data_IF_732849536372
#
_entry.id   IF_732849536372
#
_cell.length_a   1.000
_cell.length_b   1.000
_cell.length_c   1.000
_cell.angle_alpha   90.00
_cell.angle_beta   90.00
_cell.angle_gamma   90.00
#
_symmetry.space_group_name_H-M   'P 1'
#
loop_
_entity.id
_entity.type
_entity.pdbx_description
1 polymer ?
#
# COMPACT_ATOMS: atom_id res chain seq x y z
N UNK A 1 -14.12 -30.64 -32.42
CA UNK A 1 -13.28 -31.25 -31.61
C UNK A 1 -12.17 -30.18 -30.42
N UNK A 2 -12.27 -29.51 -29.99
CA UNK A 2 -11.78 -28.40 -29.10
C UNK A 2 -10.97 -28.98 -28.40
N UNK A 3 -9.62 -28.53 -28.59
CA UNK A 3 -8.48 -28.69 -27.52
C UNK A 3 -8.74 -27.99 -26.66
N UNK A 4 -8.01 -28.54 -25.21
CA UNK A 4 -8.33 -28.32 -23.82
C UNK A 4 -7.03 -27.38 -24.14
N UNK A 5 -7.56 -26.25 -23.86
CA UNK A 5 -6.45 -25.01 -23.65
C UNK A 5 -5.80 -25.35 -21.93
N UNK A 6 -4.68 -25.87 -22.08
CA UNK A 6 -4.20 -26.00 -21.06
C UNK A 6 -3.46 -24.56 -20.41
N UNK A 7 -4.41 -24.29 -19.69
CA UNK A 7 -4.25 -22.82 -19.01
C UNK A 7 -3.13 -23.13 -17.78
N UNK A 8 -1.64 -23.02 -17.69
CA UNK A 8 -1.09 -22.96 -17.34
C UNK A 8 -1.14 -22.91 -15.80
N UNK A 9 -1.43 -23.83 -14.85
CA UNK A 9 -1.77 -24.01 -13.28
C UNK A 9 -0.35 -23.13 -12.42
N UNK A 10 0.66 -22.65 -13.00
CA UNK A 10 1.59 -22.29 -12.76
C UNK A 10 1.60 -20.58 -12.81
N UNK A 11 0.80 -19.88 -13.43
CA UNK A 11 0.54 -18.62 -13.91
C UNK A 11 -0.62 -18.23 -12.23
N UNK A 12 -1.54 -18.88 -12.04
CA UNK A 12 -2.43 -19.24 -11.34
C UNK A 12 -2.01 -18.81 -9.30
N UNK A 13 -0.69 -19.69 -9.67
CA UNK A 13 0.14 -20.08 -8.46
C UNK A 13 0.76 -18.83 -8.06
N UNK A 14 1.54 -18.26 -8.96
CA UNK A 14 2.20 -16.89 -8.89
C UNK A 14 1.29 -15.93 -8.58
N UNK A 15 0.53 -15.72 -9.52
CA UNK A 15 -0.69 -14.93 -8.97
C UNK A 15 -1.03 -14.70 -7.57
N UNK A 16 -2.22 -15.64 -7.18
CA UNK A 16 -2.11 -15.95 -5.87
C UNK A 16 -0.98 -15.88 -4.70
N UNK A 17 0.49 -16.55 -4.41
CA UNK A 17 1.26 -15.87 -3.96
C UNK A 17 1.61 -14.80 -3.56
N UNK A 18 1.61 -13.76 -5.14
CA UNK A 18 2.28 -12.08 -5.28
C UNK A 18 0.50 -11.71 -4.47
N UNK A 19 -0.74 -12.09 -4.66
CA UNK A 19 -1.61 -11.75 -3.83
C UNK A 19 -1.61 -11.90 -2.30
N UNK A 20 -1.20 -12.95 -1.42
CA UNK A 20 -0.89 -13.10 -0.15
C UNK A 20 -0.47 -12.64 0.33
N UNK A 21 1.15 -12.64 -0.45
CA UNK A 21 2.31 -11.34 0.03
C UNK A 21 1.92 -9.90 -0.19
N UNK A 22 0.80 -9.19 -1.29
CA UNK A 22 -0.05 -8.04 -0.74
C UNK A 22 -0.70 -8.12 0.20
N UNK A 23 -1.54 -8.96 0.37
CA UNK A 23 -2.35 -9.16 2.00
C UNK A 23 -1.88 -9.07 2.84
N UNK A 24 -0.28 -9.88 3.08
CA UNK A 24 0.29 -10.14 4.38
C UNK A 24 0.83 -8.29 4.86
N UNK A 25 1.26 -7.58 4.05
CA UNK A 25 2.32 -6.55 3.67
C UNK A 25 0.73 -5.10 4.30
N UNK A 26 -0.41 -5.71 3.57
CA UNK A 26 -1.39 -4.60 3.91
C UNK A 26 -1.98 -5.12 5.19
N UNK A 27 -2.08 -6.28 6.37
CA UNK A 27 -2.24 -6.46 7.34
C UNK A 27 -0.76 -5.95 8.16
N UNK A 28 0.01 -6.12 7.97
CA UNK A 28 1.55 -5.86 8.70
C UNK A 28 0.95 -4.03 8.63
N UNK A 29 1.08 -3.13 8.04
CA UNK A 29 0.73 -1.93 7.68
C UNK A 29 -0.24 -1.28 8.71
N UNK A 30 -1.47 -1.96 8.29
CA UNK A 30 -2.60 -1.78 9.01
C UNK A 30 -2.75 -1.51 11.01
N UNK A 31 -1.68 -3.27 11.21
CA UNK A 31 -1.83 -3.26 12.33
C UNK A 31 -0.87 -2.20 12.98
N UNK A 32 0.40 -1.97 12.07
CA UNK A 32 1.39 -1.00 12.37
C UNK A 32 0.61 0.37 12.95
N UNK A 33 0.15 1.00 11.60
CA UNK A 33 -0.77 2.46 11.47
C UNK A 33 -1.50 2.25 12.81
N UNK A 34 -2.60 1.51 13.19
CA UNK A 34 -3.18 1.73 14.29
C UNK A 34 -2.27 0.99 15.95
N UNK A 35 -1.05 1.07 15.93
CA UNK A 35 -0.66 1.62 16.83
C UNK A 35 0.38 3.11 17.13
N UNK A 36 0.29 3.81 15.95
CA UNK A 36 0.73 4.88 16.23
C UNK A 36 -0.16 6.21 15.74
N UNK A 37 0.11 6.88 16.96
CA UNK A 37 -0.68 8.13 16.87
C UNK A 37 -0.64 9.48 15.36
N UNK A 38 -1.69 9.93 15.46
CA UNK A 38 -1.92 10.42 14.16
C UNK A 38 -0.67 11.48 13.79
N UNK A 39 -0.24 12.43 14.77
CA UNK A 39 0.63 13.38 15.09
C UNK A 39 2.11 12.63 14.74
N UNK A 40 2.59 11.24 15.08
CA UNK A 40 3.58 10.58 14.82
C UNK A 40 3.60 9.87 13.33
N UNK A 41 2.12 9.74 12.39
CA UNK A 41 2.24 9.08 11.33
C UNK A 41 3.36 9.42 10.40
N UNK A 42 4.10 9.00 9.65
CA UNK A 42 4.97 9.39 8.25
C UNK A 42 4.33 10.03 7.64
N UNK A 43 4.77 10.80 6.80
CA UNK A 43 4.20 11.70 5.37
C UNK A 43 4.12 10.56 4.20
N UNK A 44 3.34 9.92 3.77
CA UNK A 44 3.52 9.66 2.33
C UNK A 44 3.44 10.07 1.47
N UNK A 45 5.21 10.08 0.73
CA UNK A 45 5.54 9.98 -0.92
C UNK A 45 4.55 10.24 -1.45
N UNK A 46 4.53 11.27 -2.57
CA UNK A 46 4.35 11.12 -3.89
C UNK A 46 4.40 9.90 -4.86
N UNK A 47 3.33 9.25 -4.97
CA UNK A 47 3.70 8.15 -6.16
C UNK A 47 3.69 8.33 -7.47
N UNK A 48 4.49 8.15 -8.45
CA UNK A 48 4.14 8.30 -9.78
C UNK A 48 3.26 7.23 -10.32
N UNK A 49 2.19 7.92 -11.49
CA UNK A 49 1.17 7.11 -11.50
C UNK A 49 1.99 6.07 -13.31
N UNK A 50 2.61 5.08 -12.80
CA UNK A 50 3.23 4.05 -13.72
C UNK A 50 1.61 3.05 -14.01
N UNK A 51 2.11 2.56 -14.87
CA UNK A 51 1.33 0.81 -15.37
C UNK A 51 1.20 0.07 -13.99
N UNK A 52 2.17 0.02 -13.60
CA UNK A 52 2.80 -1.03 -12.63
C UNK A 52 2.26 -0.53 -11.06
N UNK A 53 2.06 0.79 -10.69
CA UNK A 53 2.06 1.32 -9.54
C UNK A 53 -0.04 1.11 -9.58
N UNK A 54 -0.30 1.62 -10.76
CA UNK A 54 -1.98 1.55 -10.72
C UNK A 54 -2.26 0.24 -10.94
N UNK A 55 -1.53 -0.79 -11.31
CA UNK A 55 -1.97 -2.27 -11.03
C UNK A 55 -2.01 -2.63 -9.50
N UNK A 56 -0.78 -2.31 -9.02
CA UNK A 56 -0.79 -2.57 -7.27
C UNK A 56 -1.74 -1.88 -6.93
N UNK A 57 -2.37 -0.66 -6.51
CA UNK A 57 -3.65 0.07 -6.18
C UNK A 57 -4.85 -0.72 -6.51
N UNK A 58 -5.00 -1.07 -7.81
CA UNK A 58 -6.06 -1.79 -8.47
C UNK A 58 -6.70 -3.27 -7.64
N UNK A 59 -4.89 -3.90 -7.25
CA UNK A 59 -5.10 -5.22 -6.77
C UNK A 59 -5.54 -5.31 -5.15
N UNK A 60 -4.81 -3.72 -4.89
CA UNK A 60 -4.99 -3.93 -3.32
C UNK A 60 -6.67 -3.63 -2.48
N UNK A 61 -7.61 -2.74 -4.00
CA UNK A 61 -8.62 -2.14 -3.23
C UNK A 61 -9.49 -2.67 -3.22
N UNK A 62 -9.95 -4.43 -3.67
CA UNK A 62 -10.82 -5.17 -3.00
C UNK A 62 -10.18 -5.69 -1.78
N UNK A 63 -9.24 -6.02 -1.60
CA UNK A 63 -8.78 -6.37 -0.45
C UNK A 63 -9.36 -5.43 0.57
N UNK A 64 -9.07 -3.71 0.81
CA UNK A 64 -9.53 -2.89 1.38
C UNK A 64 -10.74 -2.46 1.43
N UNK A 65 -12.06 -2.99 0.46
CA UNK A 65 -13.03 -3.25 0.95
C UNK A 65 -13.35 -3.95 1.81
N UNK A 66 -13.01 -5.15 2.35
CA UNK A 66 -13.10 -6.16 3.61
C UNK A 66 -12.81 -5.78 4.88
N UNK A 67 -11.73 -4.68 5.24
CA UNK A 67 -11.52 -4.43 5.99
C UNK A 67 -12.14 -2.93 6.30
N UNK A 68 -12.92 -2.12 5.49
CA UNK A 68 -13.52 -1.61 5.65
C UNK A 68 -15.05 -1.59 6.27
N UNK A 69 -15.55 -2.86 5.42
CA UNK A 69 -16.70 -2.97 5.93
C UNK A 69 -16.44 -3.58 7.16
N UNK A 70 -15.51 -4.17 7.87
CA UNK A 70 -15.35 -4.58 9.21
C UNK A 70 -15.08 -3.61 10.26
N UNK A 71 -15.12 -2.33 9.52
CA UNK A 71 -14.72 -1.29 10.50
C UNK A 71 -15.54 -0.47 11.47
N UNK A 72 -14.69 0.00 12.68
CA UNK A 72 -16.17 0.20 14.01
C UNK A 72 -16.53 1.24 14.03
N UNK A 73 -15.50 2.14 13.24
CA UNK A 73 -15.45 3.80 13.63
C UNK A 73 -14.88 4.37 13.10
N UNK A 74 -14.55 5.74 12.77
CA UNK A 74 -13.84 6.58 11.79
C UNK A 74 -12.19 6.52 12.28
N UNK A 75 -11.99 6.35 13.42
CA UNK A 75 -10.35 6.33 13.73
C UNK A 75 -9.65 4.60 13.02
N UNK A 76 -10.77 4.15 13.10
CA UNK A 76 -10.29 2.75 12.48
C UNK A 76 -10.42 2.66 10.93
N UNK A 77 -11.15 3.33 10.51
CA UNK A 77 -11.47 3.51 9.00
C UNK A 77 -9.94 4.26 8.58
N UNK A 78 -9.84 5.60 9.29
CA UNK A 78 -8.36 6.62 8.87
C UNK A 78 -7.13 5.38 9.14
N UNK A 79 -7.17 4.58 10.19
CA UNK A 79 -6.11 3.57 10.18
C UNK A 79 -5.62 2.71 8.84
N UNK A 80 -6.88 2.00 8.66
CA UNK A 80 -7.05 1.33 7.30
C UNK A 80 -6.67 1.75 6.39
N UNK A 81 -6.88 3.24 5.96
CA UNK A 81 -7.03 3.61 4.89
C UNK A 81 -5.69 4.14 4.59
N UNK A 82 -4.66 4.92 5.88
CA UNK A 82 -3.41 5.15 6.14
C UNK A 82 -2.29 4.52 5.93
N UNK A 83 -2.80 3.01 6.60
CA UNK A 83 -2.15 1.35 6.22
C UNK A 83 -1.65 1.01 4.98
N UNK A 84 -3.38 0.98 4.34
CA UNK A 84 -2.93 0.52 2.68
C UNK A 84 -2.09 1.61 2.15
N UNK A 85 -2.47 2.77 2.10
CA UNK A 85 -1.12 3.63 1.20
C UNK A 85 0.36 3.38 1.98
N UNK A 86 0.19 2.71 3.23
CA UNK A 86 2.18 2.77 3.96
C UNK A 86 2.71 1.33 2.72
N UNK A 87 0.70 0.49 3.28
CA UNK A 87 1.27 -0.89 2.19
C UNK A 87 1.81 -0.46 0.93
N UNK A 88 0.76 0.39 -0.24
CA UNK A 88 1.09 0.15 -0.91
C UNK A 88 2.96 1.01 -1.50
N UNK A 89 2.66 1.97 -0.38
CA UNK A 89 4.65 2.72 -0.67
C UNK A 89 5.90 1.38 -0.49
N UNK A 90 5.48 0.23 0.25
CA UNK A 90 5.87 -0.78 0.54
C UNK A 90 6.71 -1.91 -0.66
N UNK A 91 5.13 -2.01 -1.74
CA UNK A 91 5.09 -2.71 -2.38
C UNK A 91 5.81 -2.26 -3.63
N UNK A 92 5.52 -0.98 -4.18
CA UNK A 92 6.22 -0.11 -4.98
C UNK A 92 7.74 0.05 -4.79
N UNK A 93 8.46 -0.37 -3.74
CA UNK A 93 9.67 0.41 -3.32
C UNK A 93 9.53 1.67 -2.60
N UNK A 94 8.96 2.07 -2.49
CA UNK A 94 8.91 3.56 -2.19
C UNK A 94 9.62 4.03 -0.45
N UNK A 95 10.30 4.11 -0.35
CA UNK A 95 10.75 4.86 1.13
C UNK A 95 9.80 5.69 1.90
N UNK A 96 9.62 5.53 3.07
CA UNK A 96 8.79 5.98 3.56
C UNK A 96 9.63 7.17 4.93
N UNK A 97 9.50 8.05 4.55
CA UNK A 97 10.31 9.23 5.56
C UNK A 97 9.92 8.59 7.24
N UNK A 98 11.09 7.95 7.98
CA UNK A 98 11.26 7.56 9.20
C UNK A 98 10.43 7.95 10.59
N UNK A 99 10.27 9.36 10.29
CA UNK A 99 9.08 10.24 11.20
C UNK A 99 8.01 11.46 10.39
N UNK A 100 7.14 12.20 10.65
CA UNK A 100 6.52 13.38 10.11
C UNK A 100 7.39 14.48 10.37
N UNK A 101 8.55 14.32 10.80
CA UNK A 101 9.77 15.59 10.95
C UNK A 101 10.11 15.41 9.64
N UNK A 102 9.38 16.45 9.02
CA UNK A 102 10.64 16.78 7.67
C UNK A 102 12.23 16.99 7.75
N UNK A 103 13.16 16.46 7.99
CA UNK A 103 14.44 16.62 7.01
C UNK A 103 13.90 17.99 5.70
N UNK A 104 13.56 19.16 5.99
CA UNK A 104 13.63 19.51 5.16
C UNK A 104 15.16 19.95 4.83
N UNK A 105 14.76 19.60 3.25
CA UNK A 105 16.56 19.54 2.71
C UNK A 105 16.91 21.18 2.40
N UNK A 106 17.87 21.48 2.77
CA UNK A 106 18.33 22.68 2.82
C UNK A 106 17.58 24.00 1.97
N UNK A 107 17.21 25.11 2.43
CA UNK A 107 16.98 26.45 1.70
C UNK A 107 17.79 26.40 -0.02
N UNK A 108 17.24 26.04 -0.36
CA UNK A 108 17.50 26.61 -2.16
C UNK A 108 17.61 28.17 -1.93
N UNK A 109 18.44 28.83 -1.57
CA UNK A 109 18.70 30.35 -1.47
C UNK A 109 18.91 30.36 -2.96
N UNK A 110 17.54 31.25 -3.51
CA UNK A 110 17.51 31.73 -4.78
C UNK A 110 19.03 33.03 -5.60
N UNK A 111 19.23 32.68 -6.47
CA UNK A 111 20.20 33.07 -6.80
C UNK A 111 20.15 34.20 -7.91
N UNK A 112 19.94 35.35 -7.20
CA UNK A 112 19.63 36.83 -7.47
C UNK A 112 20.25 37.60 -7.26
#
# INVERSE_FOLDING_TARGET
>A
MDLPVVVDSNDDEIVFHELEQMRSILDEAILETRSIPLENRPRLPRIPLSKRNRAVVRALNPMLMTYSEASRDLCEMHSIHFGTAVAVCHIIGAKLPLTGRATRQSSTIPAW
#
